data_IF_252253598783
#
_entry.id   IF_252253598783
#
_cell.length_a   1.000
_cell.length_b   1.000
_cell.length_c   1.000
_cell.angle_alpha   90.00
_cell.angle_beta   90.00
_cell.angle_gamma   90.00
#
_symmetry.space_group_name_H-M   'P 1'
#
loop_
_entity.id
_entity.type
_entity.pdbx_description
1 polymer ?
#
# COMPACT_ATOMS: atom_id res chain seq x y z
N UNK A 1 16.42 -0.29 -1.34
CA UNK A 1 15.90 -0.11 -0.28
C UNK A 1 14.82 -1.44 -0.13
N UNK A 2 15.43 -2.17 1.14
CA UNK A 2 14.67 -3.85 1.02
C UNK A 2 13.50 -3.37 2.14
N UNK A 3 12.41 -3.59 1.63
CA UNK A 3 11.02 -4.37 1.38
C UNK A 3 10.74 -4.27 3.37
N UNK A 4 9.69 -3.29 3.89
CA UNK A 4 10.19 -3.45 5.51
C UNK A 4 9.19 -5.28 5.51
N UNK A 5 10.01 -6.07 6.39
CA UNK A 5 9.33 -7.19 6.72
C UNK A 5 8.31 -7.73 7.29
N UNK A 6 7.55 -8.13 6.99
CA UNK A 6 5.96 -8.40 7.90
C UNK A 6 6.30 -9.51 8.90
N UNK A 7 5.98 -9.02 9.78
CA UNK A 7 6.30 -10.20 10.96
C UNK A 7 5.66 -11.08 11.03
N UNK A 8 6.68 -12.56 10.90
CA UNK A 8 5.91 -13.86 10.83
C UNK A 8 4.82 -13.58 11.69
N UNK A 9 4.23 -13.78 12.67
CA UNK A 9 2.97 -13.79 13.30
C UNK A 9 1.75 -12.33 13.14
N UNK A 10 2.15 -11.77 11.63
CA UNK A 10 1.12 -11.30 11.18
C UNK A 10 0.12 -11.97 10.90
N UNK A 11 -1.18 -11.61 10.85
CA UNK A 11 -2.58 -12.45 10.53
C UNK A 11 -3.21 -11.06 9.81
N UNK A 12 -3.92 -11.80 8.18
CA UNK A 12 -4.88 -10.67 7.67
C UNK A 12 -5.92 -10.83 8.10
N UNK A 13 -5.99 -9.82 8.94
CA UNK A 13 -8.01 -9.40 8.98
C UNK A 13 -8.86 -8.82 8.04
N UNK A 14 -8.36 -8.43 7.71
CA UNK A 14 -9.62 -8.22 6.33
C UNK A 14 -8.58 -7.96 4.83
N UNK A 15 -9.05 -8.31 3.56
CA UNK A 15 -8.79 -7.95 2.41
C UNK A 15 -9.74 -6.79 1.58
N UNK A 16 -9.44 -6.26 0.62
CA UNK A 16 -10.14 -5.69 -0.30
C UNK A 16 -11.12 -6.61 -1.42
N UNK A 17 -11.67 -5.76 -2.22
CA UNK A 17 -12.18 -6.66 -3.37
C UNK A 17 -10.77 -6.30 -4.35
N UNK A 18 -10.66 -6.37 -5.23
CA UNK A 18 -9.57 -5.67 -6.82
C UNK A 18 -10.06 -4.42 -6.85
N UNK A 19 -9.21 -3.85 -6.75
CA UNK A 19 -9.50 -1.86 -7.11
C UNK A 19 -8.92 -2.25 -8.84
N UNK A 20 -9.58 -1.25 -9.76
CA UNK A 20 -9.07 -1.07 -10.75
C UNK A 20 -9.30 1.14 -10.31
N UNK A 21 -8.76 1.41 -12.02
CA UNK A 21 -8.82 2.64 -12.22
C UNK A 21 -10.52 3.46 -12.34
N UNK A 22 -11.40 2.23 -12.66
CA UNK A 22 -12.72 3.14 -12.48
C UNK A 22 -13.74 2.86 -10.86
N UNK A 23 -12.70 1.87 -9.86
CA UNK A 23 -13.27 1.44 -8.64
C UNK A 23 -12.44 2.34 -7.01
N UNK A 24 -11.32 2.18 -7.53
CA UNK A 24 -10.40 2.19 -6.14
C UNK A 24 -11.05 3.52 -5.75
N UNK A 25 -11.12 3.47 -4.14
CA UNK A 25 -11.39 4.52 -3.38
C UNK A 25 -10.71 5.74 -3.64
N UNK A 26 -11.15 7.44 -3.64
CA UNK A 26 -10.42 8.16 -3.43
C UNK A 26 -9.39 8.31 -2.58
N UNK A 27 -9.78 7.89 -1.37
CA UNK A 27 -8.79 8.26 0.01
C UNK A 27 -7.16 7.45 -0.17
N UNK A 28 -7.32 6.25 -1.01
CA UNK A 28 -6.44 5.56 -1.10
C UNK A 28 -5.77 6.09 -2.37
N UNK A 29 -5.70 7.22 -3.02
CA UNK A 29 -5.10 8.13 -4.00
C UNK A 29 -4.81 9.28 -3.21
N UNK A 30 -4.73 9.69 -2.39
CA UNK A 30 -4.38 10.54 -1.24
C UNK A 30 -3.79 10.33 -0.14
N UNK A 31 -2.83 11.07 0.71
CA UNK A 31 -2.62 10.44 1.95
C UNK A 31 -3.00 10.06 3.03
N UNK A 32 -2.86 8.98 3.33
CA UNK A 32 -3.50 7.94 4.47
C UNK A 32 -2.45 7.26 4.79
N UNK A 33 -2.56 6.72 6.25
CA UNK A 33 -2.08 6.13 6.74
C UNK A 33 -2.84 4.47 7.37
N UNK A 34 -2.35 3.07 7.86
CA UNK A 34 -2.83 2.75 8.29
C UNK A 34 -2.74 2.60 9.74
N UNK A 35 -3.55 2.06 10.65
CA UNK A 35 -3.53 2.52 12.30
C UNK A 35 -2.33 1.89 12.86
N UNK A 36 -1.89 2.01 14.50
CA UNK A 36 -0.46 1.79 14.66
C UNK A 36 -1.02 -0.08 14.91
N UNK A 37 0.35 -0.74 14.94
CA UNK A 37 0.14 -2.23 14.72
C UNK A 37 -0.37 -2.43 13.77
N UNK A 38 -0.95 -2.18 12.56
CA UNK A 38 -1.86 -2.39 11.55
C UNK A 38 -0.79 -2.47 10.50
N UNK A 39 -0.12 -3.32 9.49
CA UNK A 39 0.54 -3.40 8.27
C UNK A 39 -0.68 -3.56 6.86
N UNK A 40 -0.39 -2.73 6.08
CA UNK A 40 -0.67 -2.95 4.88
C UNK A 40 -0.25 -3.77 4.02
N UNK A 41 -0.23 -4.63 3.08
CA UNK A 41 0.05 -5.75 1.68
C UNK A 41 -0.57 -5.19 0.76
N UNK A 42 0.25 -3.95 -0.31
CA UNK A 42 -0.41 -3.54 -1.47
C UNK A 42 0.04 -5.27 -2.15
N UNK A 43 -0.82 -5.87 -3.06
CA UNK A 43 -0.43 -6.79 -4.20
C UNK A 43 -1.08 -6.33 -4.99
N UNK A 44 -0.03 -6.56 -6.60
CA UNK A 44 -0.71 -6.14 -7.55
C UNK A 44 -0.77 -7.27 -8.80
N UNK A 45 -1.80 -7.29 -9.63
CA UNK A 45 -2.36 -8.71 -10.32
C UNK A 45 -2.45 -8.47 -11.99
N UNK A 46 -2.37 -7.06 -11.99
CA UNK A 46 -1.88 -6.93 -13.40
C UNK A 46 -1.83 -5.25 -13.87
N UNK A 47 -1.04 -4.73 -14.83
CA UNK A 47 -0.77 -3.57 -14.89
C UNK A 47 0.76 -2.95 -13.72
N UNK A 48 0.67 -1.94 -13.79
CA UNK A 48 1.79 -1.30 -12.27
C UNK A 48 1.24 -0.09 -11.19
N UNK A 49 1.42 -0.35 -10.57
CA UNK A 49 0.83 0.86 -8.83
C UNK A 49 2.45 0.86 -8.44
N UNK A 50 2.35 2.57 -8.46
CA UNK A 50 3.73 3.59 -7.81
C UNK A 50 3.27 3.81 -6.62
N UNK A 51 3.82 3.20 -5.60
CA UNK A 51 3.69 4.04 -4.30
C UNK A 51 4.42 5.09 -3.71
N UNK A 52 3.65 5.58 -3.20
CA UNK A 52 5.01 7.02 -2.49
C UNK A 52 4.69 7.05 -0.70
N UNK A 53 5.68 6.61 -0.32
CA UNK A 53 5.94 7.17 1.23
C UNK A 53 6.21 8.74 1.57
N UNK A 54 5.92 9.10 2.68
CA UNK A 54 6.29 10.53 3.50
C UNK A 54 6.25 10.38 4.13
N UNK A 55 7.63 11.13 4.79
CA UNK A 55 8.12 11.34 5.78
C UNK A 55 6.94 11.73 6.98
N UNK A 56 5.88 12.70 6.88
CA UNK A 56 4.90 12.78 8.05
C UNK A 56 3.71 13.46 7.33
N UNK A 57 2.64 13.72 7.78
CA UNK A 57 1.64 14.39 7.49
C UNK A 57 1.34 15.52 6.76
N UNK A 58 2.05 16.68 6.90
CA UNK A 58 2.44 17.83 6.33
C UNK A 58 3.55 17.26 4.81
N UNK A 59 4.25 17.06 4.84
CA UNK A 59 5.20 16.91 3.60
C UNK A 59 4.23 16.55 2.40
N UNK A 60 5.06 17.67 1.41
CA UNK A 60 4.31 17.47 0.30
C UNK A 60 5.51 16.60 -1.15
N UNK A 61 6.52 16.14 -0.53
CA UNK A 61 7.35 15.44 -1.52
C UNK A 61 7.46 14.21 -0.94
N UNK A 62 7.41 12.76 -1.76
CA UNK A 62 7.85 11.65 -1.27
C UNK A 62 9.19 11.67 -1.05
N UNK A 63 9.24 11.28 0.63
CA UNK A 63 10.96 10.28 0.60
C UNK A 63 10.78 8.87 0.01
N UNK A 64 10.60 8.17 -0.48
CA UNK A 64 10.33 7.11 -1.14
C UNK A 64 9.37 6.95 -2.28
N UNK A 65 9.80 6.48 -3.25
CA UNK A 65 8.89 5.75 -4.53
C UNK A 65 9.32 4.64 -4.68
N UNK A 66 7.89 3.54 -4.92
CA UNK A 66 8.25 2.35 -5.35
C UNK A 66 7.55 1.84 -6.34
N UNK A 67 7.75 1.33 -7.17
CA UNK A 67 6.89 0.76 -8.57
C UNK A 67 6.92 -0.17 -7.86
N UNK A 68 5.84 -1.19 -8.44
CA UNK A 68 5.16 -2.43 -8.11
C UNK A 68 4.11 -3.16 -9.42
N UNK A 69 4.97 -3.96 -9.84
CA UNK A 69 4.26 -4.90 -11.34
C UNK A 69 3.58 -5.87 -11.21
N UNK A 70 2.58 -6.34 -11.79
CA UNK A 70 2.28 -7.58 -11.73
C UNK A 70 3.07 -8.82 -11.15
N UNK A 71 2.24 -9.49 -10.37
CA UNK A 71 2.88 -10.40 -9.20
C UNK A 71 3.93 -10.09 -8.04
N UNK A 72 4.03 -8.82 -8.09
CA UNK A 72 4.66 -8.03 -6.90
C UNK A 72 3.79 -7.76 -5.65
N UNK A 73 4.59 -6.96 -4.65
CA UNK A 73 4.05 -6.74 -3.68
C UNK A 73 4.73 -5.54 -2.77
N UNK A 74 4.39 -4.78 -2.21
CA UNK A 74 4.74 -4.24 -0.86
C UNK A 74 4.01 -4.03 -0.21
N UNK A 75 4.75 -4.15 1.20
CA UNK A 75 4.06 -3.86 2.15
C UNK A 75 4.31 -2.14 3.24
N UNK A 76 3.80 -1.96 3.71
CA UNK A 76 3.66 -0.29 4.30
C UNK A 76 3.19 -0.67 5.83
N UNK A 77 4.50 -0.27 6.78
CA UNK A 77 4.78 -0.36 7.59
C UNK A 77 3.40 0.53 8.29
N UNK A 78 3.22 0.20 9.60
CA UNK A 78 2.80 1.03 11.03
C UNK A 78 3.73 1.91 11.94
N UNK A 79 3.15 3.62 12.27
CA UNK A 79 2.67 4.26 11.31
C UNK A 79 3.16 4.62 10.21
N UNK A 80 3.50 4.11 9.12
CA UNK A 80 3.86 4.97 8.15
C UNK A 80 2.65 5.53 6.94
N UNK A 81 3.09 6.95 6.86
CA UNK A 81 2.05 7.97 6.23
C UNK A 81 2.60 7.21 4.58
N UNK A 82 1.72 6.92 3.93
CA UNK A 82 1.57 7.21 2.30
C UNK A 82 0.41 7.33 1.31
N UNK A 83 0.95 7.52 0.30
CA UNK A 83 -0.47 7.37 -1.20
C UNK A 83 0.13 6.57 -2.19
N UNK A 84 -0.88 5.66 -2.96
CA UNK A 84 -0.56 5.20 -4.21
C UNK A 84 -1.09 6.17 -5.45
N UNK A 85 0.14 5.97 -6.22
CA UNK A 85 -0.93 6.60 -7.55
C UNK A 85 -0.50 5.09 -8.73
N UNK A 86 -1.42 5.18 -9.32
CA UNK A 86 -1.12 3.67 -10.35
C UNK A 86 -0.99 4.03 -11.54
N UNK A 87 -0.46 3.05 -12.33
CA UNK A 87 -0.86 3.01 -13.96
C UNK A 87 -2.85 2.87 -14.20
N UNK A 88 -2.85 3.40 -15.88
CA UNK A 88 -4.17 3.17 -15.93
C UNK A 88 -4.73 1.78 -15.78
N UNK A 89 -3.40 0.93 -16.44
CA UNK A 89 -4.19 -0.79 -16.44
C UNK A 89 -3.72 -1.84 -15.19
N UNK A 90 -3.59 -0.75 -14.09
CA UNK A 90 -3.66 -1.45 -12.52
C UNK A 90 -4.97 -1.97 -11.87
N UNK A 91 -4.49 -3.37 -11.85
CA UNK A 91 -5.61 -4.26 -11.31
C UNK A 91 -4.92 -4.48 -9.83
N UNK A 92 -5.31 -4.20 -8.76
CA UNK A 92 -4.77 -4.61 -6.98
C UNK A 92 -5.52 -5.10 -6.15
N UNK A 93 -5.06 -5.68 -4.86
CA UNK A 93 -5.74 -5.59 -3.52
C UNK A 93 -5.18 -5.19 -2.51
N UNK A 94 -5.67 -4.81 -1.21
CA UNK A 94 -4.61 -4.78 -0.19
C UNK A 94 -5.14 -5.93 0.95
N UNK A 95 -4.07 -6.34 1.46
CA UNK A 95 -4.13 -6.87 2.61
C UNK A 95 -4.22 -6.20 3.95
N UNK A 96 -4.79 -6.10 4.80
CA UNK A 96 -4.76 -5.44 6.13
C UNK A 96 -4.73 -6.03 7.30
N UNK A 97 -3.62 -6.15 8.22
CA UNK A 97 -3.64 -6.80 9.45
C UNK A 97 -2.45 -6.77 9.98
N UNK A 98 -2.21 -6.87 11.61
CA UNK A 98 -1.49 -6.74 12.64
C UNK A 98 -0.57 -7.68 12.97
N UNK A 99 -0.26 -7.78 14.20
CA UNK A 99 0.23 -8.92 14.82
C UNK A 99 -0.95 -9.32 15.81
N UNK A 100 -0.77 -10.49 16.55
CA UNK A 100 -1.75 -11.21 17.54
C UNK A 100 -0.49 -10.83 18.67
#
# INVERSE_FOLDING_TARGET
MSHLRIPANWKVKRSTPFFTKENVPAALLSHHNTAAGVFGQLCVMEGTVTYYGFANETATEPEVKVVINAGQFAASPAPYRHGAARSDLARFILHVGGAE
#
